data_IF_660120467775
#
_entry.id   IF_660120467775
#
_cell.length_a   1.000
_cell.length_b   1.000
_cell.length_c   1.000
_cell.angle_alpha   90.00
_cell.angle_beta   90.00
_cell.angle_gamma   90.00
#
_symmetry.space_group_name_H-M   'P 1'
#
loop_
_entity.id
_entity.type
_entity.pdbx_description
1 polymer ?
#
# COMPACT_ATOMS: atom_id res chain seq x y z
N UNK A 1 -25.14 -3.73 10.07
CA UNK A 1 -24.32 -4.70 9.74
C UNK A 1 -23.54 -4.68 10.67
N UNK A 2 -23.05 -6.04 11.15
CA UNK A 2 -22.64 -6.66 11.97
C UNK A 2 -20.57 -6.47 11.82
N UNK A 3 -20.23 -5.85 12.39
CA UNK A 3 -18.44 -5.61 12.02
C UNK A 3 -17.93 -6.35 12.82
N UNK A 4 -16.58 -7.29 12.38
CA UNK A 4 -15.86 -8.38 12.87
C UNK A 4 -15.39 -7.29 14.40
N UNK A 5 -14.66 -8.27 15.18
CA UNK A 5 -13.98 -7.58 16.18
C UNK A 5 -12.76 -7.62 15.80
N UNK A 6 -12.52 -5.90 16.12
CA UNK A 6 -11.23 -5.68 15.57
C UNK A 6 -10.99 -4.69 14.31
N UNK A 7 -12.31 -5.38 13.38
CA UNK A 7 -12.78 -4.29 12.13
C UNK A 7 -13.16 -2.96 12.58
N UNK A 8 -13.07 -1.85 11.66
CA UNK A 8 -13.54 -0.59 11.96
C UNK A 8 -14.10 0.32 10.60
N UNK A 9 -14.91 0.81 10.38
CA UNK A 9 -15.62 1.23 9.43
C UNK A 9 -14.97 2.63 9.48
N UNK A 10 -14.47 3.53 8.57
CA UNK A 10 -14.17 4.94 8.03
C UNK A 10 -14.16 5.44 7.30
N UNK A 11 -14.96 6.68 7.75
CA UNK A 11 -15.83 7.39 6.29
C UNK A 11 -15.21 8.80 6.07
N UNK A 12 -15.17 9.08 4.80
CA UNK A 12 -14.73 10.54 4.24
C UNK A 12 -15.02 11.31 3.75
N UNK A 13 -15.59 12.35 4.36
CA UNK A 13 -16.33 13.48 3.24
C UNK A 13 -15.98 13.86 2.30
N UNK A 14 -14.66 13.54 1.94
CA UNK A 14 -14.22 13.74 0.88
C UNK A 14 -12.81 12.61 0.08
N UNK A 15 -13.59 11.73 -1.29
CA UNK A 15 -12.83 10.99 -2.38
C UNK A 15 -11.30 11.18 -2.07
N UNK A 16 -11.14 12.47 -2.07
CA UNK A 16 -9.98 12.82 -2.11
C UNK A 16 -8.93 12.51 -1.13
N UNK A 17 -9.46 12.68 0.40
CA UNK A 17 -8.76 12.64 1.41
C UNK A 17 -8.74 10.93 1.54
N UNK A 18 -9.68 10.14 1.10
CA UNK A 18 -10.13 9.06 1.59
C UNK A 18 -8.93 8.30 0.34
N UNK A 19 -8.30 8.58 -0.83
CA UNK A 19 -7.24 8.50 -1.97
C UNK A 19 -5.66 8.96 -1.08
N UNK A 20 -5.75 10.24 -0.41
CA UNK A 20 -4.58 10.28 -0.15
C UNK A 20 -3.90 9.37 1.14
N UNK A 21 -4.76 9.08 2.03
CA UNK A 21 -4.50 7.70 3.35
C UNK A 21 -4.18 6.79 2.59
N UNK A 22 -4.99 5.89 1.95
CA UNK A 22 -4.51 5.13 1.31
C UNK A 22 -3.25 5.28 0.42
N UNK A 23 -3.07 6.15 -0.39
CA UNK A 23 -1.72 6.27 -0.34
C UNK A 23 -0.33 6.11 0.37
N UNK A 24 -0.48 6.79 1.31
CA UNK A 24 0.42 6.96 2.38
C UNK A 24 0.52 5.35 3.33
N UNK A 25 0.25 4.35 3.58
CA UNK A 25 0.20 3.58 3.49
C UNK A 25 1.33 3.01 3.21
N UNK A 26 2.41 2.09 4.45
CA UNK A 26 1.29 1.81 5.21
C UNK A 26 1.22 2.71 6.81
N UNK A 27 0.29 2.34 7.38
CA UNK A 27 -0.21 3.21 8.95
C UNK A 27 -0.15 1.97 9.92
N UNK A 28 0.65 2.88 11.07
CA UNK A 28 0.52 2.24 12.28
C UNK A 28 -0.10 3.04 13.19
N UNK A 29 -0.51 2.67 15.02
CA UNK A 29 -0.82 2.92 15.77
C UNK A 29 -0.65 2.24 16.82
N UNK A 30 0.37 2.77 17.91
CA UNK A 30 0.83 1.91 18.72
C UNK A 30 1.94 0.75 18.95
N UNK A 31 2.80 0.80 17.58
CA UNK A 31 3.25 -0.26 16.61
C UNK A 31 2.53 -1.50 16.46
N UNK A 32 1.73 -0.91 16.22
CA UNK A 32 0.33 -2.12 15.39
C UNK A 32 0.67 -1.78 14.24
N UNK A 33 0.24 -2.80 13.09
CA UNK A 33 0.14 -2.36 11.46
C UNK A 33 -1.29 -2.01 11.45
N UNK A 34 -2.00 -1.03 10.80
CA UNK A 34 -3.26 -1.38 10.22
C UNK A 34 -3.28 -1.54 8.94
N UNK A 35 -4.55 -2.38 9.37
CA UNK A 35 -4.45 -3.33 7.82
C UNK A 35 -5.69 -2.13 6.99
N UNK A 36 -5.81 -1.76 5.93
CA UNK A 36 -7.05 -1.22 5.12
C UNK A 36 -7.62 -1.14 4.14
N UNK A 37 -8.83 -1.89 3.60
CA UNK A 37 -9.79 -2.19 2.78
C UNK A 37 -10.27 -1.18 1.86
N UNK A 38 -10.03 -0.84 0.62
CA UNK A 38 -11.11 0.22 0.27
C UNK A 38 -12.21 -0.08 -0.18
N UNK A 39 -13.65 0.15 0.84
CA UNK A 39 -14.85 -0.58 0.79
C UNK A 39 -15.76 0.44 0.11
N UNK A 40 -16.57 -0.05 -0.81
CA UNK A 40 -17.60 1.01 -1.59
C UNK A 40 -19.40 0.58 -1.97
N UNK A 41 -19.52 0.19 -0.42
CA UNK A 41 -20.43 -0.57 0.41
C UNK A 41 -20.85 -2.01 -0.42
N UNK A 42 -20.91 -2.07 -1.55
CA UNK A 42 -21.61 -3.65 -1.72
C UNK A 42 -21.14 -4.79 -1.42
N UNK A 43 -20.33 -4.72 -0.51
CA UNK A 43 -19.44 -6.48 0.18
C UNK A 43 -19.74 -6.10 1.57
N UNK A 44 -20.59 -7.48 1.71
CA UNK A 44 -20.48 -7.64 3.31
C UNK A 44 -19.65 -7.64 4.19
N UNK A 45 -19.26 -7.38 5.44
CA UNK A 45 -17.96 -6.93 6.67
C UNK A 45 -17.32 -8.57 6.33
N UNK A 46 -18.43 -9.75 6.35
CA UNK A 46 -18.05 -10.95 6.29
C UNK A 46 -16.95 -11.54 5.31
N UNK A 47 -16.86 -10.94 4.00
CA UNK A 47 -16.49 -11.25 2.59
C UNK A 47 -15.04 -10.16 2.47
N UNK A 48 -14.97 -9.20 3.48
CA UNK A 48 -13.90 -8.37 3.75
C UNK A 48 -12.63 -9.31 4.19
N UNK A 49 -11.74 -9.48 3.42
CA UNK A 49 -10.54 -10.17 4.01
C UNK A 49 -9.24 -9.15 4.47
N UNK A 50 -8.75 -8.97 5.25
CA UNK A 50 -7.66 -8.06 6.13
C UNK A 50 -6.32 -9.03 6.32
N UNK A 51 -5.54 -9.12 5.19
CA UNK A 51 -4.78 -10.42 5.52
C UNK A 51 -3.05 -9.57 4.27
N UNK A 52 -3.32 -8.03 3.82
CA UNK A 52 -2.19 -7.68 3.22
C UNK A 52 -2.05 -6.33 3.62
N UNK A 53 -1.15 -5.61 3.28
CA UNK A 53 -0.93 -3.85 3.33
C UNK A 53 0.18 -3.80 2.21
N UNK A 54 0.38 -2.64 1.55
CA UNK A 54 1.59 -2.41 0.52
C UNK A 54 2.53 -1.84 1.80
N UNK A 55 3.43 -1.82 1.24
CA UNK A 55 4.97 -1.44 1.96
C UNK A 55 5.70 -0.96 0.50
N UNK A 56 6.55 0.62 0.80
CA UNK A 56 7.56 0.40 0.43
C UNK A 56 8.74 0.40 1.02
N UNK A 57 9.51 -0.39 -0.14
CA UNK A 57 10.89 -1.14 0.05
C UNK A 57 11.91 -0.61 -0.88
N UNK A 58 12.89 -0.01 -0.30
CA UNK A 58 13.94 0.39 -0.68
C UNK A 58 15.32 -0.47 -1.13
N UNK A 59 15.60 -0.80 -2.51
CA UNK A 59 16.57 -1.25 -3.05
C UNK A 59 17.80 -0.69 -2.81
N UNK A 60 19.13 -1.12 -1.98
CA UNK A 60 20.35 -0.58 -1.26
C UNK A 60 21.37 -0.88 -2.79
N UNK A 61 22.48 -0.51 -3.05
CA UNK A 61 23.80 -0.54 -3.76
C UNK A 61 23.21 -1.25 -4.90
N UNK A 62 22.23 -0.82 -5.23
CA UNK A 62 22.13 -0.80 -6.99
C UNK A 62 23.26 -0.25 -8.13
N UNK A 63 23.49 -0.90 -8.72
CA UNK A 63 24.89 -0.13 -9.77
C UNK A 63 23.95 0.84 -10.16
N UNK A 64 24.96 1.65 -10.60
CA UNK A 64 24.13 2.91 -11.31
C UNK A 64 23.36 2.72 -12.65
N UNK A 65 23.96 1.75 -13.05
CA UNK A 65 23.02 2.00 -15.04
C UNK A 65 22.16 0.67 -14.50
N UNK A 66 21.78 0.25 -13.45
CA UNK A 66 20.58 -0.58 -13.04
C UNK A 66 19.50 0.38 -12.32
N UNK A 67 19.86 1.67 -11.92
CA UNK A 67 19.19 2.25 -11.18
C UNK A 67 17.95 2.60 -12.29
N UNK A 68 17.37 1.78 -13.17
CA UNK A 68 16.33 2.16 -14.27
C UNK A 68 14.93 1.40 -13.60
N UNK A 69 13.53 1.75 -14.24
CA UNK A 69 12.23 1.23 -13.24
C UNK A 69 12.18 -0.56 -13.83
N UNK A 70 12.58 -0.84 -14.90
CA UNK A 70 12.49 -1.87 -15.59
C UNK A 70 13.49 -2.86 -14.43
N UNK A 71 14.70 -2.53 -13.87
CA UNK A 71 15.59 -3.28 -13.39
C UNK A 71 14.72 -3.16 -11.97
N UNK A 72 15.09 -1.89 -11.61
CA UNK A 72 13.74 -2.16 -9.89
C UNK A 72 12.33 -2.81 -9.61
N UNK A 73 11.96 -2.55 -10.72
CA UNK A 73 10.61 -3.11 -11.14
C UNK A 73 10.82 -4.75 -11.19
N UNK A 74 11.70 -5.67 -11.92
CA UNK A 74 12.08 -7.01 -12.55
C UNK A 74 12.32 -7.87 -11.10
N UNK A 75 13.26 -6.73 -9.91
CA UNK A 75 13.87 -6.94 -8.66
C UNK A 75 12.20 -7.59 -7.80
N UNK A 76 11.75 -6.20 -7.72
CA UNK A 76 10.75 -6.28 -6.75
C UNK A 76 9.54 -7.50 -7.17
N UNK A 77 9.46 -8.10 -8.31
CA UNK A 77 8.50 -8.72 -8.29
C UNK A 77 8.92 -10.00 -8.32
N UNK A 78 9.82 -10.42 -7.47
CA UNK A 78 11.01 -11.15 -6.63
C UNK A 78 10.53 -11.45 -5.49
N UNK A 79 10.01 -10.47 -4.77
CA UNK A 79 9.30 -10.49 -3.54
C UNK A 79 7.72 -10.68 -3.39
N UNK A 80 7.10 -9.83 -4.21
CA UNK A 80 5.63 -9.73 -4.42
C UNK A 80 4.97 -8.76 -5.93
N UNK A 81 3.28 -8.81 -5.65
CA UNK A 81 2.98 -8.21 -6.34
C UNK A 81 3.82 -6.59 -6.49
N UNK A 82 4.04 -6.17 -6.91
CA UNK A 82 4.87 -4.53 -7.48
C UNK A 82 3.21 -4.13 -7.72
N UNK A 83 3.41 -2.43 -7.07
CA UNK A 83 2.00 -1.89 -7.13
C UNK A 83 2.69 -0.33 -7.81
N UNK A 84 4.06 0.22 -7.59
CA UNK A 84 4.41 1.51 -7.70
C UNK A 84 6.05 1.27 -7.50
N UNK A 85 6.72 1.48 -8.46
CA UNK A 85 8.29 1.98 -8.41
C UNK A 85 9.01 3.37 -8.09
N UNK A 86 9.32 4.31 -7.33
CA UNK A 86 9.78 5.07 -7.67
C UNK A 86 10.73 5.57 -7.45
N UNK A 87 11.27 6.08 -8.65
CA UNK A 87 12.97 6.32 -8.58
C UNK A 87 13.21 7.66 -9.10
N UNK A 88 14.39 8.42 -8.29
CA UNK A 88 14.79 9.69 -8.24
C UNK A 88 15.32 9.78 -9.55
N UNK A 89 14.73 10.42 -10.75
CA UNK A 89 15.34 10.92 -11.94
C UNK A 89 16.30 12.19 -11.22
N UNK A 90 17.67 11.81 -11.15
CA UNK A 90 18.36 12.52 -10.74
C UNK A 90 18.82 12.22 -12.39
N UNK A 91 18.63 13.94 -12.91
CA UNK A 91 18.97 14.29 -13.62
C UNK A 91 20.45 14.83 -13.12
N UNK A 92 21.46 14.63 -13.89
CA UNK A 92 22.72 15.12 -13.85
C UNK A 92 22.75 16.46 -14.49
#
# INVERSE_FOLDING_TARGET
MEIKDEMFMVEFGDGKNKKKVLKMSPWSYEKQLILLHDFEGEQAPKEISLTRSPFWIQIYNLPLKSKTRETSWAISETIGKVMEVDIVENGV
#
